data_IF_242350449572
#
_entry.id   IF_242350449572
#
_cell.length_a   1.000
_cell.length_b   1.000
_cell.length_c   1.000
_cell.angle_alpha   90.00
_cell.angle_beta   90.00
_cell.angle_gamma   90.00
#
_symmetry.space_group_name_H-M   'P 1'
#
loop_
_entity.id
_entity.type
_entity.pdbx_description
1 polymer ?
#
# COMPACT_ATOMS: atom_id res chain seq x y z
N UNK A 1 9.54 18.79 10.11
CA UNK A 1 9.68 18.37 8.38
C UNK A 1 10.16 20.17 7.95
N UNK A 2 10.73 20.20 6.53
CA UNK A 2 10.79 21.23 5.84
C UNK A 2 9.25 20.95 4.54
N UNK A 3 9.29 21.35 4.49
CA UNK A 3 8.31 21.68 2.92
C UNK A 3 8.04 20.22 1.97
N UNK A 4 9.78 20.79 1.49
CA UNK A 4 10.43 19.76 0.37
C UNK A 4 10.73 18.43 1.07
N UNK A 5 10.88 18.07 2.19
CA UNK A 5 10.84 16.34 3.32
C UNK A 5 9.68 15.95 2.63
N UNK A 6 8.78 17.16 3.32
CA UNK A 6 7.16 16.19 3.31
C UNK A 6 6.58 16.09 2.00
N UNK A 7 6.79 16.77 1.07
CA UNK A 7 6.94 16.11 -0.31
C UNK A 7 7.06 14.87 -0.87
N UNK A 8 8.61 14.87 -0.68
CA UNK A 8 9.40 14.41 -0.78
C UNK A 8 8.95 12.25 -0.15
N UNK A 9 8.40 12.48 0.60
CA UNK A 9 8.07 11.54 1.41
C UNK A 9 6.56 11.02 0.71
N UNK A 10 5.62 12.22 0.41
CA UNK A 10 4.28 12.12 0.11
C UNK A 10 4.41 11.26 -1.54
N UNK A 11 5.41 11.16 -1.72
CA UNK A 11 5.80 11.07 -3.66
C UNK A 11 6.51 9.50 -3.17
N UNK A 12 6.72 9.10 -1.94
CA UNK A 12 7.77 8.36 -1.72
C UNK A 12 6.09 6.94 -1.10
N UNK A 13 5.51 7.86 -0.15
CA UNK A 13 4.40 6.74 -0.08
C UNK A 13 3.51 6.37 -0.90
N UNK A 14 3.11 7.19 -2.44
CA UNK A 14 2.05 6.89 -2.74
C UNK A 14 3.12 6.26 -3.73
N UNK A 15 4.63 6.24 -4.14
CA UNK A 15 4.80 4.92 -4.78
C UNK A 15 4.77 3.53 -4.41
N UNK A 16 4.76 3.67 -3.04
CA UNK A 16 4.97 2.43 -2.34
C UNK A 16 3.30 1.49 -1.88
N UNK A 17 2.43 2.90 -1.65
CA UNK A 17 1.04 1.95 -1.96
C UNK A 17 0.65 1.68 -3.22
N UNK A 18 1.29 2.31 -4.69
CA UNK A 18 0.98 1.25 -5.61
C UNK A 18 0.89 0.41 -6.17
N UNK A 19 2.49 -0.02 -5.51
CA UNK A 19 3.45 -1.39 -5.44
C UNK A 19 2.35 -2.35 -4.96
N UNK A 20 1.86 -2.28 -3.65
CA UNK A 20 0.95 -3.03 -2.58
C UNK A 20 -0.26 -3.43 -3.48
N UNK A 21 -1.07 -2.58 -4.32
CA UNK A 21 -2.36 -2.04 -4.97
C UNK A 21 -1.72 -3.38 -5.80
N UNK A 22 -0.64 -3.16 -6.58
CA UNK A 22 -0.38 -3.65 -7.82
C UNK A 22 0.14 -5.91 -7.41
N UNK A 23 0.29 -5.32 -5.86
CA UNK A 23 0.60 -7.15 -5.21
C UNK A 23 -0.69 -7.18 -4.48
N UNK A 24 -1.68 -6.45 -4.20
CA UNK A 24 -3.16 -6.95 -3.36
C UNK A 24 -3.97 -8.22 -5.05
N UNK A 25 -3.81 -7.38 -5.79
CA UNK A 25 -4.23 -7.79 -7.03
C UNK A 25 -3.94 -9.04 -7.86
N UNK A 26 -2.75 -9.81 -7.71
CA UNK A 26 -2.13 -10.46 -8.07
C UNK A 26 -2.67 -11.06 -6.64
N UNK A 27 -2.81 -11.75 -5.83
CA UNK A 27 -2.57 -12.12 -4.39
C UNK A 27 -3.89 -12.30 -4.10
N UNK A 28 -5.12 -11.71 -4.68
CA UNK A 28 -6.81 -12.03 -4.63
C UNK A 28 -7.15 -12.76 -5.36
N UNK A 29 -5.78 -12.85 -6.72
CA UNK A 29 -6.30 -14.05 -7.80
C UNK A 29 -5.92 -15.40 -7.54
N UNK A 30 -6.48 -16.44 -6.73
CA UNK A 30 -6.24 -18.05 -6.79
C UNK A 30 -7.07 -18.72 -7.77
N UNK A 31 -6.35 -19.79 -7.63
CA UNK A 31 -6.91 -21.13 -8.26
C UNK A 31 -7.98 -21.52 -7.39
N UNK A 32 -9.38 -22.34 -7.53
CA UNK A 32 -10.09 -23.08 -6.55
C UNK A 32 -9.52 -23.69 -6.04
N UNK A 33 -9.46 -24.13 -4.83
CA UNK A 33 -9.14 -24.43 -3.41
C UNK A 33 -7.80 -24.22 -3.08
N UNK A 34 -7.54 -23.34 -3.64
CA UNK A 34 -5.75 -22.93 -3.07
C UNK A 34 -6.17 -21.17 -2.20
N UNK A 35 -5.50 -21.17 -0.96
CA UNK A 35 -4.87 -20.05 -0.51
C UNK A 35 -4.03 -19.10 -0.69
N UNK A 36 -4.61 -17.67 -1.31
CA UNK A 36 -3.56 -16.66 -1.26
C UNK A 36 -2.15 -17.12 -0.77
N UNK A 37 -1.00 -16.45 -1.47
CA UNK A 37 0.30 -16.59 -0.96
C UNK A 37 0.39 -15.63 0.13
N UNK A 38 -0.09 -14.53 0.29
CA UNK A 38 -0.35 -13.55 1.52
C UNK A 38 -1.59 -13.41 1.82
N UNK A 39 -1.95 -12.58 2.89
CA UNK A 39 -2.84 -12.48 3.52
C UNK A 39 -3.64 -11.58 3.10
N UNK A 40 -4.91 -11.15 2.08
CA UNK A 40 -5.23 -9.95 1.64
C UNK A 40 -5.88 -9.22 2.43
N UNK A 41 -6.19 -9.54 3.74
CA UNK A 41 -6.53 -8.48 4.67
C UNK A 41 -5.18 -7.93 5.44
N UNK A 42 -4.33 -8.18 5.42
CA UNK A 42 -2.96 -7.77 5.82
C UNK A 42 -2.31 -6.51 5.33
N UNK A 43 -2.45 -7.31 3.86
CA UNK A 43 -2.50 -5.91 2.72
C UNK A 43 -2.94 -4.73 2.46
N UNK A 44 -4.07 -4.97 2.67
CA UNK A 44 -4.94 -4.06 2.76
C UNK A 44 -5.07 -2.95 4.39
N UNK A 45 -4.47 -3.71 5.28
CA UNK A 45 -4.20 -2.76 6.88
C UNK A 45 -2.82 -1.87 6.15
N UNK A 46 -2.46 -2.66 5.57
CA UNK A 46 -0.61 -2.21 5.22
C UNK A 46 -1.00 -0.74 4.22
N UNK A 47 -2.08 -1.23 3.46
CA UNK A 47 -2.52 0.12 2.21
C UNK A 47 -2.74 1.53 3.03
N UNK A 48 -4.01 0.86 4.08
CA UNK A 48 -5.06 2.12 5.11
C UNK A 48 -3.44 2.91 5.63
N UNK A 49 -2.76 2.57 6.19
CA UNK A 49 -1.85 2.79 7.09
C UNK A 49 -0.75 3.88 5.97
N UNK A 50 -0.82 3.68 5.00
CA UNK A 50 0.03 4.07 4.02
C UNK A 50 -0.55 5.35 4.00
N UNK A 51 -1.90 4.89 3.07
CA UNK A 51 -2.92 6.23 2.85
C UNK A 51 -3.23 7.55 3.93
N UNK A 52 -3.75 6.77 5.54
CA UNK A 52 -3.02 8.16 6.73
C UNK A 52 -1.94 8.58 6.72
N UNK A 53 -0.76 7.69 6.38
CA UNK A 53 0.25 8.57 6.45
C UNK A 53 0.20 9.54 5.26
N UNK A 54 -0.19 9.47 4.07
CA UNK A 54 0.02 10.23 3.15
C UNK A 54 -1.26 11.42 3.22
N UNK A 55 -2.62 11.18 4.18
CA UNK A 55 -2.84 12.38 4.31
C UNK A 55 -2.45 13.13 5.28
N UNK A 56 -1.95 12.68 6.42
CA UNK A 56 -0.78 13.22 7.34
C UNK A 56 0.28 14.31 6.63
N UNK A 57 0.85 14.02 5.48
CA UNK A 57 1.68 14.18 4.77
C UNK A 57 1.16 15.28 3.73
N UNK A 58 0.50 16.88 4.44
CA UNK A 58 0.25 17.63 3.41
C UNK A 58 -0.39 17.18 2.08
#
# INVERSE_FOLDING_TARGET
MLLAEALAERAKAQRRYEQLMQRLLRVVRVQEGNQPVEEPNELLVSANGILDRMDWLI
#
